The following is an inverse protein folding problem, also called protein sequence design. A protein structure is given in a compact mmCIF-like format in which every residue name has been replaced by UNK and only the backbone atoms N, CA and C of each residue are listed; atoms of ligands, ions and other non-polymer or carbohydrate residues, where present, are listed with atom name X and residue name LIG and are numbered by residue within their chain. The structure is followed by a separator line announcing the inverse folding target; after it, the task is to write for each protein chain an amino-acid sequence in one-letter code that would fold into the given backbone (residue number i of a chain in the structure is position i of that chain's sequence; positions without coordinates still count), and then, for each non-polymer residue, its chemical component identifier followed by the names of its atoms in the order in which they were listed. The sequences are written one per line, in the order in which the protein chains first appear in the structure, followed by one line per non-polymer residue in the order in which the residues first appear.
data_IF_228582443403
#
_entry.id   IF_228582443403
#
_cell.length_a   1.000
_cell.length_b   1.000
_cell.length_c   1.000
_cell.angle_alpha   90.00
_cell.angle_beta   90.00
_cell.angle_gamma   90.00
#
_symmetry.space_group_name_H-M   'P 1'
#
loop_
_entity.id
_entity.type
_entity.pdbx_description
1 polymer ?
#
# COMPACT_ATOMS: atom_id res chain seq x y z
N UNK A 1 16.61 -57.42 22.64
CA UNK A 1 15.33 -57.07 22.38
C UNK A 1 14.54 -55.99 22.96
N UNK A 2 14.98 -55.31 24.48
CA UNK A 2 15.18 -53.94 24.95
C UNK A 2 15.90 -53.65 23.22
N UNK A 3 15.76 -52.25 22.53
CA UNK A 3 16.23 -51.45 21.64
C UNK A 3 15.22 -51.15 20.84
N UNK A 4 14.49 -52.19 20.03
CA UNK A 4 13.95 -51.93 18.56
C UNK A 4 12.48 -50.86 18.65
N UNK A 5 11.77 -51.36 20.07
CA UNK A 5 10.46 -50.47 19.72
C UNK A 5 10.84 -48.88 20.16
N UNK A 6 11.99 -48.45 20.43
CA UNK A 6 12.59 -47.04 20.69
C UNK A 6 12.87 -46.60 19.30
N UNK A 7 13.10 -46.79 18.29
CA UNK A 7 13.48 -46.57 16.64
C UNK A 7 12.63 -46.59 16.12
N UNK A 8 11.42 -46.70 16.41
CA UNK A 8 10.12 -46.62 15.21
C UNK A 8 9.44 -45.40 15.67
N UNK A 9 9.58 -44.30 16.84
CA UNK A 9 9.25 -43.39 17.45
C UNK A 9 10.25 -42.06 16.58
N UNK A 10 11.42 -42.51 16.26
CA UNK A 10 12.07 -41.41 15.61
C UNK A 10 12.40 -40.94 14.20
N UNK A 11 11.63 -41.65 13.39
CA UNK A 11 11.91 -41.71 12.31
C UNK A 11 10.85 -40.98 11.64
N UNK A 12 9.34 -39.96 11.77
CA UNK A 12 8.82 -39.36 11.55
C UNK A 12 8.11 -37.82 12.00
N UNK A 13 8.83 -37.48 12.26
CA UNK A 13 9.28 -35.88 12.20
C UNK A 13 9.83 -35.34 10.91
N UNK A 14 9.79 -35.66 9.72
CA UNK A 14 9.70 -35.65 8.50
C UNK A 14 8.87 -34.40 8.61
N UNK A 15 9.19 -33.02 9.15
CA UNK A 15 8.75 -31.76 8.98
C UNK A 15 9.38 -32.05 7.71
N UNK A 16 8.60 -31.57 6.38
CA UNK A 16 8.58 -31.27 5.02
C UNK A 16 8.24 -29.97 5.40
N UNK A 17 8.88 -29.00 6.50
CA UNK A 17 8.52 -27.56 6.44
C UNK A 17 8.76 -27.16 4.83
N UNK A 18 7.82 -26.83 4.09
CA UNK A 18 7.69 -26.19 3.08
C UNK A 18 8.59 -24.70 2.90
N UNK A 19 9.82 -24.90 2.69
CA UNK A 19 10.60 -24.03 2.55
C UNK A 19 10.40 -23.29 0.99
N UNK A 20 9.22 -22.16 1.53
CA UNK A 20 8.37 -21.05 0.85
C UNK A 20 9.30 -19.67 1.14
N UNK A 21 10.50 -20.07 1.62
CA UNK A 21 11.44 -19.18 2.28
C UNK A 21 11.37 -17.65 1.56
N UNK A 22 11.79 -17.62 0.15
CA UNK A 22 12.54 -17.14 -0.95
C UNK A 22 11.26 -16.77 -2.48
N UNK A 23 10.13 -16.50 -2.02
CA UNK A 23 9.58 -16.10 -3.20
C UNK A 23 9.83 -14.47 -3.56
N UNK A 24 10.80 -13.71 -2.44
CA UNK A 24 11.19 -12.64 -2.55
C UNK A 24 12.72 -13.03 -3.97
N UNK A 25 12.79 -13.68 -3.74
CA UNK A 25 14.27 -14.34 -4.50
C UNK A 25 14.30 -14.69 -6.19
N UNK A 26 13.18 -15.39 -6.21
CA UNK A 26 12.53 -15.80 -7.17
C UNK A 26 12.02 -13.94 -8.16
N UNK A 27 11.39 -13.61 -7.86
CA UNK A 27 10.97 -12.11 -8.27
C UNK A 27 12.43 -10.93 -8.17
N UNK A 28 13.03 -11.19 -8.24
CA UNK A 28 14.15 -9.87 -8.11
C UNK A 28 13.38 -8.76 -9.28
N UNK A 29 12.11 -7.89 -9.09
CA UNK A 29 11.14 -7.26 -9.45
C UNK A 29 9.75 -7.10 -9.71
N UNK A 30 9.28 -7.92 -8.43
CA UNK A 30 7.80 -8.14 -8.10
C UNK A 30 7.92 -6.80 -6.59
N UNK A 31 8.39 -5.99 -6.74
CA UNK A 31 8.31 -5.36 -5.70
C UNK A 31 7.13 -4.27 -5.91
N UNK A 32 6.11 -4.81 -5.57
CA UNK A 32 4.64 -4.38 -5.10
C UNK A 32 4.89 -4.33 -3.92
N UNK A 33 6.21 -4.19 -3.01
CA UNK A 33 6.32 -4.39 -1.25
C UNK A 33 7.50 -2.99 -1.15
N UNK A 34 7.24 -1.98 -1.28
CA UNK A 34 7.43 -0.77 -0.47
C UNK A 34 7.34 -1.31 0.27
N UNK A 35 8.66 -1.62 1.35
CA UNK A 35 7.72 -1.67 3.08
C UNK A 35 6.99 -0.56 3.14
N UNK A 36 6.22 -1.06 3.81
CA UNK A 36 5.19 -0.24 4.69
C UNK A 36 5.80 1.20 6.02
N UNK A 37 6.76 1.61 5.24
CA UNK A 37 7.39 3.04 6.33
C UNK A 37 6.14 3.23 6.68
N UNK A 38 5.84 3.67 7.99
CA UNK A 38 4.68 4.40 8.39
C UNK A 38 5.48 4.90 9.97
N UNK A 39 6.55 4.68 9.88
CA UNK A 39 7.61 4.59 11.25
C UNK A 39 8.64 6.02 11.03
N UNK A 40 8.72 6.49 9.94
CA UNK A 40 9.61 7.28 9.62
C UNK A 40 8.65 9.02 9.02
N UNK A 41 9.23 9.86 8.42
CA UNK A 41 8.65 11.09 8.01
C UNK A 41 7.95 11.36 6.50
N UNK A 42 6.53 10.89 6.08
CA UNK A 42 5.97 10.64 5.13
C UNK A 42 6.32 12.01 4.31
N UNK A 43 7.05 11.72 3.47
CA UNK A 43 6.98 13.10 2.61
C UNK A 43 6.28 13.15 0.82
N UNK A 44 5.73 14.11 0.60
CA UNK A 44 5.22 14.22 -0.57
C UNK A 44 5.96 13.41 -1.57
N UNK A 45 7.29 13.73 -2.09
CA UNK A 45 7.86 13.55 -2.91
C UNK A 45 8.29 11.11 -3.19
N UNK A 46 9.01 10.93 -1.89
CA UNK A 46 9.09 10.03 -1.67
C UNK A 46 7.58 8.66 -1.60
N UNK A 47 7.13 9.33 -1.38
CA UNK A 47 5.78 8.06 -0.34
C UNK A 47 4.39 8.45 -1.18
N UNK A 48 4.19 9.82 -1.55
CA UNK A 48 2.87 9.81 -1.54
C UNK A 48 2.71 9.86 -3.23
N UNK A 49 3.61 10.68 -3.74
CA UNK A 49 3.70 11.18 -5.89
C UNK A 49 3.79 9.57 -6.11
N UNK A 50 4.57 8.42 -5.85
CA UNK A 50 4.47 7.12 -6.34
C UNK A 50 3.33 6.34 -6.27
N UNK A 51 2.52 6.36 -4.92
CA UNK A 51 1.17 6.43 -4.55
C UNK A 51 0.36 6.80 -5.94
N UNK A 52 0.22 7.66 -6.02
CA UNK A 52 -0.76 8.80 -6.73
C UNK A 52 -0.67 8.60 -8.48
N UNK A 53 1.20 7.83 -8.61
CA UNK A 53 1.51 7.56 -10.11
C UNK A 53 1.07 6.20 -10.47
N UNK A 54 0.99 5.43 -9.12
CA UNK A 54 0.79 4.08 -9.36
C UNK A 54 -0.94 3.56 -9.51
N UNK A 55 -1.51 4.70 -8.72
CA UNK A 55 -3.17 4.40 -8.63
C UNK A 55 -3.99 4.76 -8.98
N UNK A 56 -3.56 6.73 -9.20
CA UNK A 56 -4.62 7.75 -9.50
C UNK A 56 -4.43 8.30 -10.73
N UNK A 57 -3.21 8.59 -10.96
CA UNK A 57 -2.84 9.34 -12.59
C UNK A 57 -3.51 8.92 -13.71
N UNK A 58 -3.93 7.66 -13.52
CA UNK A 58 -4.43 6.50 -14.95
C UNK A 58 -5.94 7.92 -15.52
N UNK A 59 -6.64 8.30 -14.28
CA UNK A 59 -7.71 8.86 -14.31
C UNK A 59 -7.09 10.82 -14.25
N UNK A 60 -6.79 10.64 -12.79
CA UNK A 60 -7.01 11.82 -12.48
C UNK A 60 -5.68 12.95 -12.90
N UNK A 61 -5.01 12.87 -14.11
CA UNK A 61 -3.88 13.54 -14.88
C UNK A 61 -4.28 14.24 -16.17
N UNK A 62 -2.87 14.83 -16.47
CA UNK A 62 -2.87 15.45 -18.10
C UNK A 62 -4.26 16.55 -17.92
N UNK A 63 -4.13 17.09 -19.43
CA UNK A 63 -4.98 17.71 -20.06
C UNK A 63 -6.15 17.56 -20.85
N UNK A 64 -6.53 16.03 -20.73
CA UNK A 64 -8.29 15.85 -20.80
C UNK A 64 -8.03 14.44 -19.63
N UNK A 65 -8.37 14.54 -18.01
CA UNK A 65 -8.14 13.41 -17.66
C UNK A 65 -9.33 13.06 -17.63
N UNK A 66 -10.30 11.26 -17.07
CA UNK A 66 -10.94 10.78 -17.78
C UNK A 66 -12.18 10.94 -16.47
N UNK A 67 -11.44 11.64 -15.06
CA UNK A 67 -11.93 11.88 -14.71
C UNK A 67 -12.29 13.23 -14.41
N UNK A 68 -13.74 13.86 -13.64
CA UNK A 68 -14.21 15.43 -13.96
C UNK A 68 -13.15 16.39 -13.60
N UNK A 69 -12.29 16.20 -13.03
CA UNK A 69 -11.35 16.89 -12.31
C UNK A 69 -9.71 16.25 -12.03
N UNK A 70 -8.75 17.07 -11.83
CA UNK A 70 -7.52 16.91 -11.79
C UNK A 70 -6.52 16.78 -10.82
N UNK A 71 -5.73 15.90 -9.87
CA UNK A 71 -5.26 15.93 -8.78
C UNK A 71 -3.83 15.80 -8.71
N UNK A 72 -3.13 15.84 -10.55
CA UNK A 72 -1.99 15.40 -10.83
C UNK A 72 -0.76 16.61 -10.52
N UNK A 73 -1.11 17.29 -9.81
CA UNK A 73 0.52 18.27 -8.99
C UNK A 73 -0.16 18.02 -7.31
N UNK A 74 0.75 18.49 -6.88
CA UNK A 74 0.99 18.68 -5.31
C UNK A 74 -0.17 19.81 -4.84
N UNK A 75 -0.21 20.99 -5.54
CA UNK A 75 -1.22 21.50 -4.99
C UNK A 75 -2.89 21.21 -5.05
N UNK A 76 -3.09 21.00 -6.19
CA UNK A 76 -4.55 20.38 -6.55
C UNK A 76 -4.40 19.26 -5.39
N UNK A 77 -4.10 18.17 -5.36
CA UNK A 77 -3.81 17.23 -4.26
C UNK A 77 -4.03 17.73 -2.98
N UNK A 78 -3.34 18.71 -2.47
CA UNK A 78 -3.42 19.29 -0.79
C UNK A 78 -4.88 19.73 -0.78
N UNK A 79 -5.37 20.56 -1.61
CA UNK A 79 -6.21 21.43 -1.48
C UNK A 79 -7.41 19.95 -0.66
N UNK A 80 -7.17 18.95 -1.64
CA UNK A 80 -8.40 17.73 -1.27
C UNK A 80 -8.09 16.94 -0.32
N UNK A 81 -6.71 16.54 0.28
CA UNK A 81 -6.18 16.38 1.53
C UNK A 81 -6.43 17.14 2.44
N UNK A 82 -6.74 18.53 2.65
CA UNK A 82 -7.06 19.45 3.76
C UNK A 82 -8.83 19.84 3.66
N UNK A 83 -9.41 19.31 3.38
CA UNK A 83 -10.48 19.71 2.68
C UNK A 83 -11.37 18.48 3.40
N UNK A 84 -12.77 19.07 4.40
CA UNK A 84 -13.37 18.00 4.85
C UNK A 84 -13.00 16.40 4.84
N UNK A 85 -12.34 16.00 4.96
CA UNK A 85 -11.45 14.50 5.24
C UNK A 85 -11.78 14.22 3.55
N UNK A 86 -12.10 14.95 2.24
CA UNK A 86 -12.25 14.13 1.17
C UNK A 86 -11.52 13.30 0.49
N UNK A 87 -10.52 13.57 0.31
CA UNK A 87 -9.73 12.27 -0.05
C UNK A 87 -9.49 11.21 0.75
N UNK A 88 -9.14 11.32 2.12
CA UNK A 88 -9.36 10.11 2.74
C UNK A 88 -10.76 9.65 2.75
N UNK A 89 -11.85 10.30 2.40
CA UNK A 89 -12.99 9.50 3.00
C UNK A 89 -13.44 8.33 1.03
N UNK A 90 -12.67 9.45 0.20
CA UNK A 90 -12.45 8.70 -0.98
C UNK A 90 -11.63 7.49 -0.86
N UNK A 91 -10.43 7.52 -0.43
CA UNK A 91 -9.45 6.56 0.00
C UNK A 91 -10.33 4.87 0.58
N UNK A 92 -11.11 5.41 1.30
CA UNK A 92 -11.47 4.73 2.24
C UNK A 92 -13.29 3.95 1.95
N UNK A 93 -13.77 4.65 0.64
CA UNK A 93 -14.65 4.85 0.45
C UNK A 93 -16.46 4.82 1.83
N UNK A 94 -15.40 5.70 2.55
CA UNK A 94 -16.02 5.71 3.96
C UNK A 94 -17.04 7.46 3.76
N UNK A 95 -17.80 7.78 5.08
CA UNK A 95 -18.40 8.83 5.43
C UNK A 95 -19.50 9.47 4.14
N UNK A 96 -19.91 8.41 3.19
CA UNK A 96 -20.68 9.14 1.99
C UNK A 96 -19.63 9.20 0.81
N UNK A 97 -18.34 9.07 0.63
CA UNK A 97 -17.54 9.40 -0.37
C UNK A 97 -17.34 7.98 -1.18
N UNK A 98 -17.22 8.08 -2.88
CA UNK A 98 -17.26 7.61 -3.21
C UNK A 98 -15.67 6.57 -3.36
N UNK A 99 -15.77 5.34 -3.34
CA UNK A 99 -14.26 4.22 -2.75
C UNK A 99 -13.81 4.66 -4.04
N UNK A 100 -12.23 5.31 -3.80
CA UNK A 100 -11.06 5.63 -5.36
C UNK A 100 -9.94 4.65 -4.73
N UNK A 101 -9.17 4.27 -5.34
CA UNK A 101 -9.72 4.04 -7.08
C UNK A 101 -10.98 3.28 -7.40
N UNK A 102 -11.35 3.43 -8.48
CA UNK A 102 -12.73 2.20 -8.83
C UNK A 102 -12.75 1.36 -8.87
N UNK A 103 -13.52 0.42 -7.91
CA UNK A 103 -13.15 -1.52 -8.01
C UNK A 103 -11.73 -1.73 -7.34
N UNK A 104 -11.15 -1.21 -6.71
CA UNK A 104 -9.81 -1.60 -5.99
C UNK A 104 -9.55 -0.66 -4.48
N UNK A 105 -9.13 -1.10 -3.89
CA UNK A 105 -9.26 -0.67 -2.07
C UNK A 105 -7.80 -0.34 -2.94
N UNK A 106 -6.76 0.91 -1.82
CA UNK A 106 -5.68 0.53 -1.29
C UNK A 106 -5.08 -0.38 -0.33
N UNK A 107 -4.03 -0.36 0.04
CA UNK A 107 -3.86 -1.50 1.28
C UNK A 107 -3.91 -0.40 2.44
N UNK A 108 -3.85 -1.27 3.58
CA UNK A 108 -4.41 0.01 4.99
C UNK A 108 -2.68 0.39 4.72
N UNK A 109 -1.74 0.30 4.71
CA UNK A 109 -0.36 0.50 4.46
C UNK A 109 -0.38 1.79 3.45
N UNK A 110 -0.70 2.37 2.79
CA UNK A 110 -1.06 2.82 1.66
C UNK A 110 -1.57 4.54 2.01
N UNK A 111 -2.96 3.85 2.89
CA UNK A 111 -3.92 4.65 3.28
C UNK A 111 -3.18 5.49 4.53
N UNK A 112 -2.73 4.71 5.55
CA UNK A 112 -1.95 4.94 6.15
C UNK A 112 -0.51 6.06 6.04
N UNK A 113 -0.06 6.17 5.17
CA UNK A 113 0.75 6.58 4.35
C UNK A 113 -0.40 7.98 3.76
N UNK A 114 -0.84 8.19 3.43
CA UNK A 114 -1.98 9.22 3.24
C UNK A 114 -2.31 10.09 4.50
N UNK A 115 -2.47 9.21 5.44
CA UNK A 115 -3.32 9.97 6.54
C UNK A 115 -1.79 10.53 7.62
N UNK A 116 -1.13 10.16 7.82
CA UNK A 116 0.12 10.94 7.89
C UNK A 116 1.10 12.08 7.48
N UNK A 117 0.23 11.10 5.96
CA UNK A 117 0.98 13.18 5.26
C UNK A 117 -0.01 14.06 5.44
N UNK A 118 -1.11 13.94 5.53
CA UNK A 118 -2.55 14.73 5.59
C UNK A 118 -2.29 15.71 6.75
N UNK A 119 -2.03 14.91 7.99
CA UNK A 119 -1.85 15.27 9.39
C UNK A 119 -0.80 16.05 9.23
N UNK A 120 0.41 15.96 8.87
CA UNK A 120 1.73 17.04 8.80
C UNK A 120 1.21 18.07 7.76
N UNK A 121 0.30 18.34 7.53
CA UNK A 121 -0.16 19.37 6.56
C UNK A 121 -0.33 19.39 5.41
N UNK A 122 0.05 17.92 4.99
CA UNK A 122 0.23 17.69 3.16
C UNK A 122 1.44 18.28 2.64
N UNK A 123 2.46 18.29 3.37
CA UNK A 123 3.92 19.32 2.99
C UNK A 123 3.92 18.66 1.72
N UNK A 124 4.94 20.07 0.70
CA UNK A 124 5.75 19.40 -0.12
C UNK A 124 7.46 19.22 -0.10
N UNK A 125 7.48 17.93 0.42
CA UNK A 125 8.82 17.41 0.63
C UNK A 125 9.37 16.27 0.12
#
# INVERSE_FOLDING_TARGET
MRKIFLVFLLFSTLFTACYKDKLSELYVGADLFTPCDTVSTISYSNHILPLMENYCFSCHSGTAPSSSFRIDTHASLQQYALTNNELLGHLEGSGGWSQMPQNFQLNQCQIRQFEIWITAGALNN
#
